data_IF_601902739812
#
_entry.id   IF_601902739812
#
_cell.length_a   1.000
_cell.length_b   1.000
_cell.length_c   1.000
_cell.angle_alpha   90.00
_cell.angle_beta   90.00
_cell.angle_gamma   90.00
#
_symmetry.space_group_name_H-M   'P 1'
#
loop_
_entity.id
_entity.type
_entity.pdbx_description
1 polymer ?
#
# COMPACT_ATOMS: atom_id res chain seq x y z
N UNK A 1 5.48 -11.11 -9.00
CA UNK A 1 4.10 -11.36 -8.16
C UNK A 1 3.19 -12.35 -9.36
N UNK A 2 3.45 -12.42 -10.37
CA UNK A 2 3.02 -13.76 -11.50
C UNK A 2 3.54 -14.87 -11.32
N UNK A 3 2.76 -16.12 -11.76
CA UNK A 3 3.31 -17.20 -11.97
C UNK A 3 3.10 -17.83 -13.62
N UNK A 4 4.27 -17.33 -14.25
CA UNK A 4 4.12 -17.39 -15.62
C UNK A 4 5.30 -18.44 -15.71
N UNK A 5 4.68 -19.41 -16.73
CA UNK A 5 6.32 -19.60 -17.40
C UNK A 5 7.61 -19.39 -17.60
N UNK A 6 7.66 -18.34 -17.33
CA UNK A 6 9.36 -17.65 -18.09
C UNK A 6 9.54 -17.02 -16.67
N UNK A 7 9.11 -17.03 -15.83
CA UNK A 7 9.70 -16.70 -14.23
C UNK A 7 9.28 -17.47 -12.88
N UNK A 8 8.36 -18.20 -13.24
CA UNK A 8 8.30 -19.13 -12.56
C UNK A 8 8.32 -20.91 -12.40
N UNK A 9 7.91 -21.51 -13.52
CA UNK A 9 8.00 -22.66 -13.49
C UNK A 9 9.77 -23.06 -14.49
N UNK A 10 10.15 -22.34 -14.87
CA UNK A 10 11.21 -22.45 -15.70
C UNK A 10 12.61 -22.40 -14.51
N UNK A 11 12.82 -21.48 -13.69
CA UNK A 11 13.41 -21.56 -12.62
C UNK A 11 13.30 -22.70 -11.70
N UNK A 12 11.86 -23.07 -11.38
CA UNK A 12 11.81 -24.31 -10.36
C UNK A 12 12.54 -26.04 -10.81
N UNK A 13 12.91 -26.09 -12.13
CA UNK A 13 13.36 -26.85 -12.69
C UNK A 13 15.42 -26.90 -12.92
N UNK A 14 15.57 -25.24 -13.18
CA UNK A 14 17.34 -25.45 -13.34
C UNK A 14 17.36 -24.66 -12.53
N UNK A 15 18.82 -24.64 -12.11
CA UNK A 15 19.72 -23.68 -11.26
C UNK A 15 18.95 -22.50 -12.35
N UNK A 16 19.19 -21.31 -10.88
CA UNK A 16 18.62 -20.22 -11.12
C UNK A 16 19.45 -19.19 -10.07
N UNK A 17 19.57 -18.14 -10.58
CA UNK A 17 19.84 -16.96 -9.70
C UNK A 17 19.37 -15.82 -9.53
N UNK A 18 19.44 -14.69 -8.83
CA UNK A 18 18.94 -13.27 -8.79
C UNK A 18 19.49 -12.46 -9.34
N UNK A 19 19.63 -12.20 -10.42
CA UNK A 19 20.30 -10.61 -11.01
C UNK A 19 20.35 -9.70 -10.14
N UNK A 20 21.13 -8.72 -10.28
CA UNK A 20 21.37 -7.70 -9.69
C UNK A 20 20.53 -6.78 -8.96
N UNK A 21 19.32 -6.48 -10.17
CA UNK A 21 18.96 -5.68 -10.21
C UNK A 21 17.54 -6.06 -9.35
N UNK A 22 17.37 -7.44 -9.41
CA UNK A 22 16.30 -7.64 -8.44
C UNK A 22 16.47 -8.14 -6.76
N UNK A 23 18.45 -8.45 -6.69
CA UNK A 23 18.73 -8.59 -5.61
C UNK A 23 18.51 -7.11 -4.94
N UNK A 24 18.93 -5.97 -5.40
CA UNK A 24 18.82 -4.90 -5.20
C UNK A 24 17.42 -4.70 -5.12
N UNK A 25 16.56 -4.46 -5.55
CA UNK A 25 14.79 -4.29 -5.24
C UNK A 25 14.29 -5.00 -3.67
N UNK A 26 14.94 -6.24 -3.83
CA UNK A 26 14.43 -7.06 -2.64
C UNK A 26 15.55 -6.56 -1.51
N UNK A 27 16.22 -6.39 -1.16
CA UNK A 27 17.25 -5.53 -0.52
C UNK A 27 16.64 -4.35 0.13
N UNK A 28 16.05 -3.47 -0.78
CA UNK A 28 15.25 -2.22 -0.82
C UNK A 28 14.23 -2.64 0.13
N UNK A 29 13.49 -3.58 -0.49
CA UNK A 29 11.84 -4.01 -0.10
C UNK A 29 11.74 -4.35 1.30
N UNK A 30 13.36 -5.64 2.09
CA UNK A 30 13.65 -6.03 3.19
C UNK A 30 13.68 -4.73 4.35
N UNK A 31 14.25 -3.86 3.87
CA UNK A 31 14.31 -2.50 4.57
C UNK A 31 13.50 -1.75 5.30
N UNK A 32 12.35 -1.84 4.09
CA UNK A 32 11.21 -0.84 4.37
C UNK A 32 9.87 -1.89 4.91
N UNK A 33 9.99 -3.72 4.96
CA UNK A 33 8.94 -4.31 5.19
C UNK A 33 9.96 -5.34 6.95
N UNK A 34 10.92 -5.29 6.81
CA UNK A 34 11.20 -6.00 8.20
C UNK A 34 12.14 -5.02 8.93
N UNK A 35 12.92 -4.60 8.13
CA UNK A 35 14.28 -4.30 9.44
C UNK A 35 13.99 -2.42 8.97
N UNK A 36 12.90 -1.82 9.85
CA UNK A 36 12.16 -0.75 9.43
C UNK A 36 12.67 0.22 10.45
N UNK A 37 13.44 1.17 9.84
CA UNK A 37 14.17 2.16 10.90
C UNK A 37 12.99 3.29 11.08
N UNK A 38 12.51 3.78 12.75
CA UNK A 38 11.40 4.73 12.93
C UNK A 38 12.12 6.48 13.61
N UNK A 39 11.07 7.02 13.07
CA UNK A 39 9.91 6.94 12.37
C UNK A 39 9.59 6.56 10.77
N UNK A 40 8.68 5.35 10.82
CA UNK A 40 8.61 5.32 9.56
C UNK A 40 7.32 6.04 9.18
N UNK A 41 7.59 6.62 8.00
CA UNK A 41 6.39 7.12 7.23
C UNK A 41 6.07 6.72 5.79
N UNK A 42 4.70 6.51 5.19
CA UNK A 42 4.61 5.85 3.94
C UNK A 42 3.72 7.04 3.31
N UNK A 43 3.68 7.59 2.04
CA UNK A 43 3.23 8.47 1.44
C UNK A 43 2.77 7.30 0.22
N UNK A 44 1.29 7.53 0.42
CA UNK A 44 0.45 6.81 -0.73
C UNK A 44 -0.82 7.61 -1.79
N UNK A 45 -0.37 7.69 -2.49
CA UNK A 45 -1.66 8.14 -3.74
C UNK A 45 -1.87 7.81 -4.56
N UNK A 46 -2.96 8.05 -5.87
CA UNK A 46 -3.03 7.73 -6.89
C UNK A 46 -4.58 8.38 -7.51
N UNK A 47 -5.29 7.62 -8.41
CA UNK A 47 -6.88 7.90 -8.47
C UNK A 47 -7.32 7.10 -8.21
N UNK A 48 -6.98 5.85 -7.93
CA UNK A 48 -8.40 5.13 -6.69
C UNK A 48 -7.47 3.91 -5.72
N UNK A 49 -8.65 4.36 -4.88
CA UNK A 49 -8.32 3.52 -3.55
C UNK A 49 -8.29 2.30 -3.22
N UNK A 50 -9.33 1.95 -4.26
CA UNK A 50 -9.60 0.75 -4.73
C UNK A 50 -8.34 -0.32 -4.83
N UNK A 51 -7.13 0.07 -5.71
CA UNK A 51 -6.09 -0.56 -6.24
C UNK A 51 -4.70 -0.40 -4.89
N UNK A 52 -5.44 0.22 -4.00
CA UNK A 52 -3.94 0.61 -3.02
C UNK A 52 -4.69 -0.15 -1.55
N UNK A 53 -5.98 -0.57 -0.96
CA UNK A 53 -6.75 -1.20 0.30
C UNK A 53 -5.72 -2.44 0.95
N UNK A 54 -5.28 -3.44 -0.01
CA UNK A 54 -4.57 -4.45 0.66
C UNK A 54 -2.91 -3.76 0.98
N UNK A 55 -2.64 -2.48 0.54
CA UNK A 55 -1.19 -2.31 0.46
C UNK A 55 -1.55 -1.39 1.79
N UNK A 56 -2.90 -0.87 2.00
CA UNK A 56 -2.78 0.31 3.27
C UNK A 56 -3.11 -0.80 4.39
N UNK A 57 -3.89 -1.49 4.20
CA UNK A 57 -4.42 -2.72 5.04
C UNK A 57 -2.42 -3.32 5.78
N UNK A 58 -2.11 -3.69 5.17
CA UNK A 58 -0.50 -4.33 5.08
C UNK A 58 0.21 -2.94 6.14
N UNK A 59 -0.08 -1.75 5.62
CA UNK A 59 0.93 -0.45 6.32
C UNK A 59 0.56 -0.30 7.64
N UNK A 60 -1.00 -0.16 7.84
CA UNK A 60 -1.58 0.43 9.16
C UNK A 60 -0.72 -0.94 10.31
N UNK A 61 -0.15 -1.65 10.17
CA UNK A 61 0.85 -2.91 11.11
C UNK A 61 1.87 -2.12 11.31
N UNK A 62 2.34 -1.52 10.39
CA UNK A 62 4.04 -1.11 10.58
C UNK A 62 4.74 0.33 10.23
N UNK A 63 3.35 1.00 9.79
CA UNK A 63 3.88 2.43 9.49
C UNK A 63 3.76 2.89 10.80
N UNK A 64 4.70 4.44 11.08
CA UNK A 64 4.73 4.92 12.32
C UNK A 64 3.39 6.09 11.62
N UNK A 65 3.32 6.96 10.34
CA UNK A 65 2.47 7.69 9.76
C UNK A 65 2.43 7.19 8.48
N UNK A 66 1.21 7.42 8.35
CA UNK A 66 0.60 7.29 6.31
C UNK A 66 0.02 8.63 5.64
N UNK A 67 0.86 8.91 5.13
CA UNK A 67 0.00 9.96 4.29
C UNK A 67 -0.71 9.97 2.84
N UNK A 68 -1.86 10.32 2.87
CA UNK A 68 -2.58 10.07 1.61
C UNK A 68 -2.76 10.91 0.96
N UNK A 69 -2.58 11.12 -0.68
CA UNK A 69 -2.47 12.46 -1.31
C UNK A 69 -3.22 11.81 -2.30
N UNK A 70 -3.36 12.64 -3.82
CA UNK A 70 -3.78 12.14 -4.67
C UNK A 70 -5.38 12.29 -4.85
N UNK A 71 -6.17 11.56 -6.32
CA UNK A 71 -7.39 11.60 -6.53
C UNK A 71 -8.11 10.44 -4.92
N UNK A 72 -7.29 9.70 -4.38
CA UNK A 72 -7.77 8.43 -3.68
C UNK A 72 -8.25 9.74 -1.72
N UNK A 73 -7.11 10.51 -1.99
CA UNK A 73 -7.72 11.45 -0.57
C UNK A 73 -9.11 11.77 -0.43
N UNK A 74 -9.65 11.99 -1.63
CA UNK A 74 -10.92 12.62 -1.42
C UNK A 74 -12.39 11.47 -1.00
N UNK A 75 -11.83 9.95 -1.26
CA UNK A 75 -12.60 9.24 -0.54
C UNK A 75 -12.32 9.27 1.04
N UNK A 76 -11.21 9.44 1.66
CA UNK A 76 -10.55 9.55 2.65
C UNK A 76 -11.92 11.00 3.27
N UNK A 77 -11.67 11.96 2.72
CA UNK A 77 -11.95 12.95 3.72
C UNK A 77 -13.64 13.24 3.23
N UNK A 78 -14.34 12.77 2.27
CA UNK A 78 -15.57 12.34 1.96
C UNK A 78 -16.07 11.06 3.46
N UNK A 79 -15.50 10.06 3.87
CA UNK A 79 -15.60 9.23 4.80
C UNK A 79 -15.23 10.09 5.87
N UNK A 80 -14.90 11.26 6.32
CA UNK A 80 -14.77 12.03 7.47
C UNK A 80 -15.82 12.99 7.08
N UNK A 81 -16.75 13.03 6.68
CA UNK A 81 -18.02 13.97 6.30
C UNK A 81 -17.43 15.27 5.91
N UNK A 82 -16.17 15.61 5.08
CA UNK A 82 -15.88 16.77 4.02
C UNK A 82 -16.56 17.05 3.24
N UNK A 83 -17.01 17.29 2.17
CA UNK A 83 -17.64 17.81 0.83
C UNK A 83 -16.32 18.11 -0.36
N UNK A 84 -16.32 16.99 -0.98
CA UNK A 84 -15.42 16.85 -1.84
C UNK A 84 -15.67 17.16 -3.53
N UNK A 85 -17.19 18.37 -3.54
CA UNK A 85 -17.77 18.41 -4.78
C UNK A 85 -17.53 17.36 -6.08
N UNK A 86 -16.83 18.01 -7.50
CA UNK A 86 -16.63 17.32 -8.15
C UNK A 86 -15.00 16.32 -8.26
N UNK A 87 -14.61 16.41 -7.01
CA UNK A 87 -13.29 15.48 -6.97
C UNK A 87 -13.48 14.33 -7.48
N UNK A 88 -12.34 13.12 -7.30
CA UNK A 88 -12.64 11.87 -7.84
C UNK A 88 -13.15 11.24 -6.44
N UNK A 89 -13.95 10.34 -6.46
CA UNK A 89 -14.51 9.46 -5.55
C UNK A 89 -15.24 8.68 -5.52
N UNK A 90 -14.41 7.70 -4.76
CA UNK A 90 -15.42 6.07 -4.87
C UNK A 90 -16.04 5.70 -3.48
N UNK A 91 -17.72 5.94 -3.74
CA UNK A 91 -18.48 5.90 -2.74
C UNK A 91 -18.79 4.73 -2.24
N UNK A 92 -18.74 3.63 -3.02
CA UNK A 92 -18.88 2.04 -2.74
C UNK A 92 -17.20 1.78 -1.62
N UNK A 93 -16.21 2.83 -1.84
CA UNK A 93 -15.38 2.50 -0.85
C UNK A 93 -15.59 2.94 0.44
N UNK A 94 -15.99 4.03 0.31
CA UNK A 94 -16.50 4.79 1.85
C UNK A 94 -16.27 3.57 3.22
N UNK A 95 -16.87 3.03 3.31
CA UNK A 95 -17.35 1.65 4.16
C UNK A 95 -15.78 1.31 4.23
N UNK A 96 -15.24 0.75 3.47
CA UNK A 96 -13.99 0.25 4.12
C UNK A 96 -12.52 1.31 4.33
N UNK A 97 -12.47 2.79 3.89
CA UNK A 97 -12.03 3.85 4.35
C UNK A 97 -12.02 4.22 5.40
N UNK A 98 -13.65 3.91 6.02
CA UNK A 98 -14.67 4.36 7.35
C UNK A 98 -13.16 3.04 8.16
N UNK A 99 -13.34 2.43 8.10
CA UNK A 99 -12.55 1.18 8.93
C UNK A 99 -11.09 1.17 8.89
N UNK A 100 -10.72 1.35 8.24
CA UNK A 100 -9.11 2.00 8.00
C UNK A 100 -8.63 3.03 8.70
N UNK A 101 -9.21 4.06 8.78
CA UNK A 101 -9.46 5.27 9.87
C UNK A 101 -9.45 5.11 11.20
N UNK A 102 -10.65 3.92 11.39
CA UNK A 102 -10.69 3.67 12.98
C UNK A 102 -9.71 2.89 12.97
N UNK A 103 -9.06 1.86 12.64
CA UNK A 103 -8.02 0.85 12.77
C UNK A 103 -6.86 1.70 13.23
N UNK A 104 -6.31 3.13 12.64
CA UNK A 104 -5.60 3.48 12.53
C UNK A 104 -5.33 4.49 13.67
N UNK A 105 -6.67 4.98 14.18
CA UNK A 105 -6.45 5.42 15.27
C UNK A 105 -6.61 4.55 16.72
N UNK A 106 -6.90 3.48 16.77
CA UNK A 106 -6.68 1.88 17.43
C UNK A 106 -5.42 1.74 17.81
N UNK A 107 -4.56 1.88 16.17
CA UNK A 107 -2.59 1.81 16.62
C UNK A 107 -2.24 2.69 16.81
N UNK A 108 -2.51 4.12 16.66
CA UNK A 108 -1.83 5.22 16.74
C UNK A 108 -0.68 5.30 15.73
N UNK A 109 -1.66 5.39 14.47
CA UNK A 109 -0.73 5.41 13.45
C UNK A 109 -0.97 6.70 12.51
#
# INVERSE_FOLDING_TARGET
HRKHASVFDLPARLPHYAGYLIATEVGVLKKLTTDVQRPYAVVLGGAKVSDKLGVIDHLLERADRILIGGGMAYTFLKAQGHEVGSSLLQEDQIPAVQEYLRRAEEKGV
#
